data_IF_074989720635
#
_entry.id   IF_074989720635
#
_cell.length_a   1.000
_cell.length_b   1.000
_cell.length_c   1.000
_cell.angle_alpha   90.00
_cell.angle_beta   90.00
_cell.angle_gamma   90.00
#
_symmetry.space_group_name_H-M   'P 1'
#
loop_
_entity.id
_entity.type
_entity.pdbx_description
1 polymer ?
#
# COMPACT_ATOMS: atom_id res chain seq x y z
N UNK A 1 -15.28 1.90 5.14
CA UNK A 1 -15.96 0.89 5.77
C UNK A 1 -17.41 1.22 5.87
N UNK A 2 -18.15 -0.29 6.02
CA UNK A 2 -19.74 -0.04 5.97
C UNK A 2 -20.20 0.13 7.76
N UNK A 3 -21.33 0.36 7.58
CA UNK A 3 -22.02 0.42 8.97
C UNK A 3 -22.10 -0.47 9.62
N UNK A 4 -22.57 -2.12 8.89
CA UNK A 4 -22.80 -3.46 8.96
C UNK A 4 -21.92 -3.93 9.88
N UNK A 5 -22.15 -4.41 10.90
CA UNK A 5 -22.02 -5.78 12.32
C UNK A 5 -22.31 -6.75 12.16
N UNK A 6 -21.60 -7.92 12.43
CA UNK A 6 -21.53 -9.16 12.73
C UNK A 6 -22.46 -9.20 13.64
N UNK A 7 -22.51 -10.55 14.19
CA UNK A 7 -23.73 -11.16 15.26
C UNK A 7 -23.20 -11.31 16.78
N UNK A 8 -21.76 -10.63 16.56
CA UNK A 8 -20.76 -10.50 17.30
C UNK A 8 -20.84 -8.88 18.13
N UNK A 9 -21.45 -7.98 16.98
CA UNK A 9 -21.85 -6.35 17.12
C UNK A 9 -19.69 -5.97 16.60
N UNK A 10 -19.36 -6.69 15.83
CA UNK A 10 -18.15 -6.37 15.13
C UNK A 10 -17.85 -5.87 13.64
N UNK A 11 -17.90 -4.77 13.18
CA UNK A 11 -17.46 -4.71 12.17
C UNK A 11 -17.76 -5.41 11.32
N UNK A 12 -18.03 -5.55 9.75
CA UNK A 12 -17.73 -6.72 8.80
C UNK A 12 -16.96 -6.51 7.86
N UNK A 13 -15.08 -6.96 7.47
CA UNK A 13 -14.77 -6.66 6.58
C UNK A 13 -14.98 -7.30 5.14
N UNK A 14 -16.22 -7.01 4.63
CA UNK A 14 -16.53 -7.37 3.55
C UNK A 14 -16.10 -7.27 2.26
N UNK A 15 -14.96 -6.39 1.97
CA UNK A 15 -14.29 -5.37 0.97
C UNK A 15 -13.07 -5.48 0.83
N UNK A 16 -12.69 -7.00 0.66
CA UNK A 16 -11.50 -7.53 0.78
C UNK A 16 -10.54 -7.21 -1.47
N UNK A 17 -9.57 -6.45 -1.20
CA UNK A 17 -8.99 -6.12 -2.27
C UNK A 17 -7.40 -6.37 -2.53
N UNK A 18 -7.18 -7.07 -3.59
CA UNK A 18 -5.14 -7.35 -3.99
C UNK A 18 -5.06 -6.07 -4.94
N UNK A 19 -4.24 -4.77 -4.12
CA UNK A 19 -4.08 -3.67 -4.91
C UNK A 19 -2.44 -3.91 -5.25
N UNK A 20 -1.70 -4.20 -6.68
CA UNK A 20 -0.78 -4.70 -7.08
C UNK A 20 -0.48 -2.78 -7.95
N UNK A 21 1.17 -2.65 -6.96
CA UNK A 21 1.99 -1.47 -7.56
C UNK A 21 2.80 -1.95 -8.49
N UNK A 22 2.93 -1.92 -9.63
CA UNK A 22 4.07 -2.16 -10.55
C UNK A 22 4.77 -0.75 -10.85
N UNK A 23 6.13 -0.71 -10.48
CA UNK A 23 7.32 -0.14 -10.36
C UNK A 23 8.26 -0.42 -11.63
N UNK A 24 8.24 0.63 -12.98
CA UNK A 24 9.02 0.19 -13.67
C UNK A 24 10.51 1.48 -13.82
N UNK A 25 11.46 1.43 -14.08
CA UNK A 25 12.79 2.00 -14.23
C UNK A 25 12.77 2.82 -12.92
N UNK A 26 12.85 1.94 -12.09
CA UNK A 26 13.14 2.60 -10.57
C UNK A 26 14.28 3.37 -10.68
N UNK A 27 14.71 4.75 -9.95
CA UNK A 27 15.28 5.76 -9.84
C UNK A 27 16.09 5.64 -8.49
N UNK A 28 15.16 5.60 -7.46
CA UNK A 28 16.20 4.99 -6.22
C UNK A 28 14.86 4.36 -5.45
N UNK A 29 15.23 3.77 -4.39
CA UNK A 29 14.74 3.42 -3.28
C UNK A 29 15.74 3.19 -2.04
N UNK A 30 14.43 3.12 -1.12
CA UNK A 30 14.69 3.66 0.00
C UNK A 30 13.95 2.69 0.92
N UNK A 31 14.33 1.65 2.36
CA UNK A 31 13.26 1.06 2.43
C UNK A 31 14.02 0.22 3.98
N UNK A 32 13.25 0.80 4.96
CA UNK A 32 13.68 1.41 6.24
C UNK A 32 12.43 0.62 7.26
N UNK A 33 13.16 -0.31 8.73
CA UNK A 33 12.45 -0.89 9.63
C UNK A 33 11.67 -2.05 9.56
N UNK A 34 11.95 -2.72 8.34
CA UNK A 34 11.06 -4.09 7.83
C UNK A 34 11.33 -4.78 9.13
N UNK A 35 10.35 -5.38 9.42
CA UNK A 35 10.09 -6.60 11.11
C UNK A 35 8.89 -7.70 10.29
N UNK A 36 8.96 -8.38 11.51
CA UNK A 36 8.17 -9.72 11.10
C UNK A 36 6.65 -9.24 10.84
N UNK A 37 6.18 -8.06 11.15
CA UNK A 37 4.49 -7.66 10.57
C UNK A 37 4.56 -5.83 10.38
N UNK A 38 4.55 -5.70 8.88
CA UNK A 38 4.29 -4.32 8.64
C UNK A 38 2.79 -3.46 8.38
N UNK A 39 2.67 -2.63 8.77
CA UNK A 39 1.73 -2.01 8.88
C UNK A 39 2.05 -0.74 8.39
N UNK A 40 1.15 -0.30 7.03
CA UNK A 40 1.42 1.44 6.90
C UNK A 40 -0.12 1.94 7.01
N UNK A 41 0.15 3.23 7.51
CA UNK A 41 -0.67 4.18 7.51
C UNK A 41 -1.53 4.55 6.35
N UNK A 42 -0.25 4.59 5.34
CA UNK A 42 -0.79 5.50 3.72
C UNK A 42 -0.20 4.93 3.15
N UNK A 43 -0.17 4.88 1.63
CA UNK A 43 0.57 4.89 0.66
C UNK A 43 0.10 6.14 -0.63
N UNK A 44 1.33 6.88 -0.63
CA UNK A 44 1.24 8.32 -1.28
C UNK A 44 2.07 8.55 -2.32
N UNK A 45 1.04 8.49 -3.74
CA UNK A 45 2.25 9.10 -4.90
C UNK A 45 1.89 10.47 -5.02
N UNK A 46 3.16 10.94 -5.65
CA UNK A 46 3.51 12.36 -5.76
C UNK A 46 4.51 12.38 -7.01
N UNK A 47 4.40 13.42 -8.23
CA UNK A 47 5.07 14.04 -9.11
C UNK A 47 6.05 14.29 -8.76
N UNK A 48 7.21 13.98 -9.24
CA UNK A 48 8.99 14.24 -8.93
C UNK A 48 9.83 14.69 -10.59
N UNK A 49 10.42 15.63 -10.41
CA UNK A 49 11.61 15.73 -11.88
C UNK A 49 11.62 14.19 -12.24
N UNK A 50 12.17 12.85 -11.62
CA UNK A 50 12.83 12.04 -12.32
C UNK A 50 11.37 10.97 -12.83
N UNK A 51 10.21 11.21 -11.94
CA UNK A 51 9.33 10.69 -12.38
C UNK A 51 8.27 10.80 -11.11
N UNK A 52 7.77 9.40 -10.79
CA UNK A 52 6.76 9.18 -9.29
C UNK A 52 7.55 9.22 -8.05
N UNK A 53 7.31 9.53 -7.22
CA UNK A 53 7.99 8.98 -5.54
C UNK A 53 6.54 8.31 -5.20
N UNK A 54 7.20 7.39 -4.67
CA UNK A 54 5.72 6.30 -4.37
C UNK A 54 6.53 6.54 -2.65
N UNK A 55 5.89 6.74 -1.37
CA UNK A 55 6.16 7.04 -0.25
C UNK A 55 5.02 5.91 0.84
N UNK A 56 5.71 4.88 1.55
CA UNK A 56 5.15 4.28 2.23
C UNK A 56 5.17 4.80 3.93
N UNK A 57 3.73 5.46 4.27
CA UNK A 57 3.81 5.67 5.48
C UNK A 57 3.72 4.74 6.56
N UNK A 58 4.64 4.38 7.20
CA UNK A 58 4.56 3.16 8.20
C UNK A 58 4.09 3.41 9.50
N UNK A 59 3.26 3.04 9.77
CA UNK A 59 2.52 3.11 11.38
C UNK A 59 3.58 2.29 12.40
N UNK A 60 3.91 0.89 11.98
CA UNK A 60 4.47 0.20 12.48
C UNK A 60 5.16 -1.10 11.46
N UNK A 61 6.52 -0.96 11.31
CA UNK A 61 7.18 -1.91 10.78
C UNK A 61 7.83 -1.15 9.40
N UNK A 62 7.75 -1.25 7.94
CA UNK A 62 8.61 -0.78 6.71
C UNK A 62 7.93 0.74 6.31
N UNK A 63 8.77 1.64 6.02
CA UNK A 63 8.78 2.89 6.03
C UNK A 63 9.82 2.79 4.64
N UNK A 64 9.25 3.93 4.36
CA UNK A 64 10.61 4.42 3.39
C UNK A 64 9.82 4.47 1.76
N UNK A 65 10.17 4.65 0.73
CA UNK A 65 9.84 5.60 -0.34
C UNK A 65 10.66 4.53 -1.74
N UNK A 66 9.99 4.82 -2.60
CA UNK A 66 10.39 4.70 -4.18
C UNK A 66 10.44 5.70 -5.24
N UNK A 67 11.53 6.00 -5.61
CA UNK A 67 11.18 6.77 -7.14
C UNK A 67 11.38 5.89 -8.45
N UNK A 68 10.74 5.97 -9.30
CA UNK A 68 9.99 5.42 -10.42
C UNK A 68 10.29 6.38 -11.84
N UNK A 69 10.04 5.78 -12.97
CA UNK A 69 9.84 6.42 -14.10
C UNK A 69 8.04 6.34 -14.49
N UNK A 70 7.92 5.48 -13.85
CA UNK A 70 6.62 4.67 -14.18
C UNK A 70 6.07 3.83 -12.82
N UNK A 71 5.14 4.27 -12.51
CA UNK A 71 4.20 3.61 -11.37
C UNK A 71 2.77 3.18 -12.14
N UNK A 72 2.22 1.84 -12.24
CA UNK A 72 1.22 1.33 -13.11
C UNK A 72 0.13 0.72 -11.43
N UNK A 73 -0.96 0.78 -11.18
CA UNK A 73 -2.05 0.50 -10.28
C UNK A 73 -2.58 -0.25 -11.25
N UNK A 74 -3.14 -1.92 -10.39
CA UNK A 74 -4.42 -2.70 -10.68
C UNK A 74 -4.84 -2.95 -9.27
N UNK A 75 -6.06 -3.22 -9.52
CA UNK A 75 -7.05 -3.57 -7.97
C UNK A 75 -7.66 -4.65 -8.47
N UNK A 76 -7.83 -6.04 -7.61
CA UNK A 76 -8.70 -6.99 -8.16
C UNK A 76 -9.54 -7.38 -7.01
N UNK A 77 -10.13 -7.94 -7.02
CA UNK A 77 -11.27 -8.52 -5.47
C UNK A 77 -10.64 -9.60 -4.83
N UNK A 78 -10.17 -9.43 -3.88
CA UNK A 78 -9.36 -10.60 -3.13
C UNK A 78 -10.29 -11.56 -2.33
N UNK A 79 -10.06 -12.68 -3.29
CA UNK A 79 -10.68 -13.98 -2.21
C UNK A 79 -9.41 -14.58 -1.96
N UNK A 80 -10.36 -14.65 -0.16
CA UNK A 80 -8.99 -15.85 0.93
C UNK A 80 -9.09 -17.20 -0.20
N UNK A 81 -7.34 -17.36 -0.38
CA UNK A 81 -7.21 -18.95 -0.89
C UNK A 81 -8.15 -19.89 0.14
#
# INVERSE_FOLDING_TARGET
MTSEVDEKGCFRLERHALVTFTLTDIVEQLLEEWNHQNVLMGLVITEVPEGYRMELDSTFGVGGHFIARNISVSVEAWRKP
#
